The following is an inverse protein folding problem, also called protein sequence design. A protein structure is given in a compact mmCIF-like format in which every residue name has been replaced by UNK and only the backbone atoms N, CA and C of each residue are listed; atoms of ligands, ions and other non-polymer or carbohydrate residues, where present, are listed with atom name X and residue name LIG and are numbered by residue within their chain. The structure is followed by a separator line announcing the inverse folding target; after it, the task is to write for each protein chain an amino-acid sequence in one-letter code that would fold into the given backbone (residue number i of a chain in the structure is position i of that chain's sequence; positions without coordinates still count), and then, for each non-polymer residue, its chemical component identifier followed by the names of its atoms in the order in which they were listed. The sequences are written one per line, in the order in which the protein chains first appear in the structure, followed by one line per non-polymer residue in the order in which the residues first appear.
data_IF_546534642907
#
_entry.id   IF_546534642907
#
_cell.length_a   1.000
_cell.length_b   1.000
_cell.length_c   1.000
_cell.angle_alpha   90.00
_cell.angle_beta   90.00
_cell.angle_gamma   90.00
#
_symmetry.space_group_name_H-M   'P 1'
#
loop_
_entity.id
_entity.type
_entity.pdbx_description
1 polymer ?
#
# COMPACT_ATOMS: atom_id res chain seq x y z
N UNK A 1 9.40 -16.41 14.15
CA UNK A 1 8.32 -16.41 13.22
C UNK A 1 7.31 -16.07 13.43
N UNK A 2 6.18 -15.28 13.83
CA UNK A 2 5.65 -14.14 14.46
C UNK A 2 4.21 -14.70 14.62
N UNK A 3 3.92 -15.91 13.65
CA UNK A 3 2.50 -15.48 12.98
C UNK A 3 2.18 -17.41 13.20
N UNK A 4 0.91 -17.51 12.89
CA UNK A 4 0.41 -18.72 12.40
C UNK A 4 -0.38 -18.84 11.58
N UNK A 5 -0.32 -19.41 10.52
CA UNK A 5 -1.18 -19.52 8.91
C UNK A 5 -2.20 -20.50 9.28
N UNK A 6 -3.32 -20.20 9.84
CA UNK A 6 -3.87 -21.51 9.23
C UNK A 6 -5.23 -21.09 8.33
N UNK A 7 -5.63 -22.52 7.75
CA UNK A 7 -7.05 -22.19 6.98
C UNK A 7 -8.07 -21.42 7.39
N UNK A 8 -9.06 -20.87 7.10
CA UNK A 8 -10.54 -20.76 7.94
C UNK A 8 -11.16 -21.83 7.71
N UNK A 9 -11.07 -22.26 8.84
CA UNK A 9 -11.98 -23.69 9.06
C UNK A 9 -13.44 -23.46 9.03
N UNK A 10 -13.61 -22.15 9.35
CA UNK A 10 -15.39 -21.85 9.12
C UNK A 10 -16.10 -21.06 7.76
N UNK A 11 -15.26 -21.44 7.06
CA UNK A 11 -15.76 -21.20 5.70
C UNK A 11 -14.75 -22.40 4.43
N UNK A 12 -15.89 -22.95 4.22
CA UNK A 12 -15.21 -24.22 3.15
C UNK A 12 -14.61 -24.11 1.76
N UNK A 13 -13.65 -22.61 1.73
CA UNK A 13 -12.84 -21.95 1.27
C UNK A 13 -11.20 -22.40 1.25
N UNK A 14 -10.58 -23.72 0.36
CA UNK A 14 -9.24 -23.78 0.46
C UNK A 14 -8.03 -22.75 0.18
N UNK A 15 -9.05 -21.54 -0.14
CA UNK A 15 -8.14 -20.35 -0.10
C UNK A 15 -7.81 -19.06 0.51
N UNK A 16 -8.34 -19.28 1.66
CA UNK A 16 -8.31 -18.31 2.54
C UNK A 16 -7.64 -18.87 3.60
N UNK A 17 -6.84 -17.67 4.37
CA UNK A 17 -5.82 -18.03 5.10
C UNK A 17 -5.97 -16.90 6.39
N UNK A 18 -5.90 -17.53 7.58
CA UNK A 18 -5.55 -16.55 8.52
C UNK A 18 -4.05 -16.47 9.09
N UNK A 19 -3.33 -14.85 8.73
CA UNK A 19 -2.34 -14.99 9.64
C UNK A 19 -2.99 -14.11 11.01
N UNK A 20 -3.03 -15.20 12.35
CA UNK A 20 -3.16 -14.69 13.81
C UNK A 20 -1.45 -13.83 14.17
N UNK A 21 -1.32 -13.04 14.42
CA UNK A 21 -0.38 -12.38 15.24
C UNK A 21 -0.72 -12.36 16.82
N UNK A 22 0.49 -12.42 17.71
CA UNK A 22 0.47 -12.63 19.27
C UNK A 22 0.14 -10.86 19.78
N UNK A 23 0.28 -10.09 19.09
CA UNK A 23 -0.04 -8.40 19.58
C UNK A 23 -0.28 -7.55 18.32
N UNK A 24 -0.64 -6.23 18.49
CA UNK A 24 -0.93 -5.50 18.38
C UNK A 24 0.71 -4.76 17.65
N UNK A 25 1.04 -4.81 16.93
CA UNK A 25 2.53 -4.32 16.30
C UNK A 25 2.40 -3.25 15.10
N UNK A 26 0.98 -2.64 14.75
CA UNK A 26 0.91 -1.93 13.76
C UNK A 26 0.41 -2.09 12.30
N UNK A 27 -0.12 -1.22 11.44
CA UNK A 27 -0.49 -1.74 10.01
C UNK A 27 0.96 -2.45 8.99
N UNK A 28 2.36 -1.29 9.34
CA UNK A 28 2.70 -1.94 8.80
C UNK A 28 3.50 -2.88 8.32
N UNK A 29 3.60 -3.50 10.31
CA UNK A 29 3.93 -4.61 10.51
C UNK A 29 2.97 -5.90 10.17
N UNK A 30 2.06 -5.62 10.09
CA UNK A 30 0.88 -6.36 9.32
C UNK A 30 1.24 -7.04 7.96
N UNK A 31 0.77 -5.43 7.48
CA UNK A 31 1.56 -5.30 5.64
C UNK A 31 2.87 -6.19 5.85
N UNK A 32 3.59 -6.16 6.04
CA UNK A 32 4.91 -6.85 5.88
C UNK A 32 4.99 -8.30 5.99
N UNK A 33 4.46 -8.77 6.92
CA UNK A 33 4.02 -10.34 7.82
C UNK A 33 3.09 -10.80 6.49
N UNK A 34 2.28 -10.50 6.02
CA UNK A 34 1.36 -10.53 4.83
C UNK A 34 1.86 -10.93 3.66
N UNK A 35 2.92 -9.73 3.15
CA UNK A 35 3.13 -9.37 2.02
C UNK A 35 4.89 -10.81 2.03
N UNK A 36 5.44 -11.27 3.20
CA UNK A 36 6.16 -12.70 3.48
C UNK A 36 5.88 -13.41 3.20
N UNK A 37 4.94 -13.34 3.60
CA UNK A 37 3.72 -14.61 3.74
C UNK A 37 3.65 -14.94 2.31
N UNK A 38 3.00 -13.95 1.50
CA UNK A 38 2.85 -14.37 -0.09
C UNK A 38 4.05 -14.49 -0.62
N UNK A 39 5.43 -14.23 -0.51
CA UNK A 39 6.33 -14.47 -0.62
C UNK A 39 7.03 -16.11 -0.95
N UNK A 40 6.77 -16.14 -0.21
CA UNK A 40 7.11 -17.80 0.25
C UNK A 40 6.30 -18.66 -0.56
N UNK A 41 5.14 -18.40 -1.22
CA UNK A 41 4.50 -19.15 -2.00
C UNK A 41 4.79 -18.83 -3.42
N UNK A 42 4.17 -19.58 -4.36
CA UNK A 42 3.96 -19.83 -5.81
C UNK A 42 2.93 -18.47 -6.28
N UNK A 43 3.29 -17.41 -6.39
CA UNK A 43 2.34 -16.63 -6.70
C UNK A 43 3.00 -15.56 -7.57
N UNK A 44 2.60 -15.28 -8.67
CA UNK A 44 2.77 -14.10 -9.62
C UNK A 44 3.07 -12.54 -9.39
N UNK A 45 1.21 -12.19 -8.78
CA UNK A 45 1.66 -11.32 -7.88
C UNK A 45 0.68 -11.04 -6.76
N UNK A 46 0.63 -9.94 -5.89
CA UNK A 46 0.30 -9.92 -4.86
C UNK A 46 -0.64 -8.39 -5.09
N UNK A 47 -1.65 -8.60 -4.43
CA UNK A 47 -3.01 -7.38 -4.25
C UNK A 47 -3.05 -7.08 -3.10
N UNK A 48 -2.84 -5.72 -2.50
CA UNK A 48 -3.33 -5.75 -1.12
C UNK A 48 -4.44 -4.95 -1.22
N UNK A 49 -5.32 -4.67 0.07
CA UNK A 49 -6.24 -3.64 -0.22
C UNK A 49 -6.63 -3.90 1.62
N UNK A 50 -7.62 -2.58 1.93
CA UNK A 50 -8.39 -2.47 3.09
C UNK A 50 -9.79 -2.99 3.31
N UNK A 51 -9.73 -3.48 4.31
CA UNK A 51 -11.24 -4.68 4.48
C UNK A 51 -12.06 -3.62 4.82
N UNK A 52 -12.35 -2.54 4.96
CA UNK A 52 -13.44 -1.60 4.92
C UNK A 52 -14.01 -1.21 3.77
N UNK A 53 -13.98 -1.95 2.74
CA UNK A 53 -14.54 -1.62 1.40
C UNK A 53 -14.42 -0.10 1.06
N UNK A 54 -13.66 0.39 1.71
CA UNK A 54 -13.54 2.15 1.07
C UNK A 54 -12.89 2.29 -0.20
N UNK A 55 -11.58 0.91 -0.48
CA UNK A 55 -11.44 0.80 -1.54
C UNK A 55 -11.96 -0.61 -2.40
N UNK A 56 -13.09 -0.58 -2.98
CA UNK A 56 -13.81 -1.07 -4.27
C UNK A 56 -13.44 -2.49 -4.68
N UNK A 57 -13.19 -3.73 -4.72
CA UNK A 57 -12.62 -4.60 -4.75
C UNK A 57 -12.52 -4.70 -6.22
N UNK A 58 -13.72 -4.57 -7.10
CA UNK A 58 -14.42 -4.47 -8.64
C UNK A 58 -12.71 -3.95 -9.19
N UNK A 59 -11.89 -3.20 -8.58
CA UNK A 59 -10.94 -2.50 -9.34
C UNK A 59 -9.25 -3.46 -8.90
N UNK A 60 -9.28 -4.54 -8.44
CA UNK A 60 -8.32 -5.27 -8.17
C UNK A 60 -7.65 -6.43 -9.91
N UNK A 61 -8.99 -6.46 -10.57
CA UNK A 61 -8.62 -7.23 -11.87
C UNK A 61 -7.85 -6.18 -12.84
N UNK A 62 -8.23 -4.85 -12.74
CA UNK A 62 -7.24 -3.98 -13.65
C UNK A 62 -6.10 -3.68 -13.05
N UNK A 63 -5.66 -3.95 -11.66
CA UNK A 63 -4.82 -3.54 -11.21
C UNK A 63 -3.96 -4.77 -11.68
N UNK A 64 -4.21 -6.00 -11.47
CA UNK A 64 -3.31 -7.28 -11.81
C UNK A 64 -3.01 -7.14 -13.52
N UNK A 65 -3.98 -6.71 -14.42
CA UNK A 65 -4.44 -6.59 -15.97
C UNK A 65 -3.12 -5.28 -16.17
N UNK A 66 -3.08 -4.09 -15.42
CA UNK A 66 -1.55 -3.50 -15.62
C UNK A 66 -0.60 -4.07 -15.53
N UNK A 67 -0.33 -4.63 -14.52
CA UNK A 67 1.33 -5.38 -14.18
C UNK A 67 1.37 -6.68 -15.24
N UNK A 68 0.41 -7.47 -16.17
CA UNK A 68 0.49 -8.37 -17.01
C UNK A 68 0.02 -7.82 -18.34
N UNK A 69 0.14 -6.35 -18.69
CA UNK A 69 0.85 -6.15 -19.96
C UNK A 69 2.25 -6.10 -20.28
N UNK A 70 2.17 -6.94 -21.45
CA UNK A 70 4.00 -6.80 -21.80
C UNK A 70 4.38 -5.67 -22.45
N UNK A 71 3.43 -5.23 -22.87
CA UNK A 71 3.65 -3.79 -23.84
C UNK A 71 4.35 -2.41 -22.93
N UNK A 72 3.65 -2.78 -22.02
CA UNK A 72 4.02 -1.99 -21.08
C UNK A 72 3.84 -2.21 -19.76
N UNK A 73 5.35 -2.62 -19.39
CA UNK A 73 6.11 -3.55 -18.39
C UNK A 73 5.99 -2.89 -16.95
N UNK A 74 5.19 -3.16 -16.06
CA UNK A 74 5.04 -2.86 -14.87
C UNK A 74 5.27 -3.30 -13.41
N UNK A 75 5.97 -2.64 -12.50
CA UNK A 75 6.54 -4.04 -11.36
C UNK A 75 5.21 -3.56 -10.17
N UNK A 76 4.88 -2.52 -10.51
CA UNK A 76 3.74 -1.81 -9.01
C UNK A 76 2.70 -1.31 -9.56
N UNK A 77 1.31 -1.60 -9.83
CA UNK A 77 0.53 -0.83 -10.09
C UNK A 77 -0.51 -0.32 -9.09
N UNK A 78 -0.78 1.28 -8.88
CA UNK A 78 -1.12 1.99 -7.54
C UNK A 78 -2.26 2.26 -7.82
N UNK A 79 -3.52 1.82 -6.96
CA UNK A 79 -4.50 2.47 -7.42
C UNK A 79 -4.85 3.51 -6.77
N UNK A 80 -5.14 4.93 -8.05
CA UNK A 80 -4.83 5.80 -7.47
C UNK A 80 -6.09 6.79 -7.78
N UNK A 81 -6.33 7.75 -6.17
CA UNK A 81 -7.29 9.17 -6.69
C UNK A 81 -6.92 9.85 -7.19
N UNK A 82 -5.74 10.25 -7.09
CA UNK A 82 -5.26 11.70 -7.48
C UNK A 82 -4.87 12.17 -8.98
N UNK A 83 -4.89 10.61 -9.83
CA UNK A 83 -4.66 10.86 -11.81
C UNK A 83 -6.61 10.80 -11.82
N UNK A 84 -6.09 11.53 -13.07
CA UNK A 84 -7.66 11.36 -14.08
C UNK A 84 -8.10 9.99 -14.16
N UNK A 85 -9.97 10.58 -13.93
CA UNK A 85 -10.40 9.16 -13.72
C UNK A 85 -10.63 8.68 -12.17
N UNK A 86 -9.25 8.82 -10.99
CA UNK A 86 -9.99 8.72 -9.78
C UNK A 86 -10.87 9.95 -8.86
N UNK A 87 -10.93 9.25 -7.83
CA UNK A 87 -12.05 10.26 -6.86
C UNK A 87 -12.06 9.82 -5.89
N UNK A 88 -12.50 11.05 -4.73
CA UNK A 88 -12.69 11.04 -3.85
C UNK A 88 -14.10 10.59 -3.44
N UNK A 89 -15.27 10.69 -2.86
CA UNK A 89 -16.42 10.23 -2.85
C UNK A 89 -16.81 10.17 -1.14
N UNK A 90 -17.94 10.92 -0.85
CA UNK A 90 -17.80 11.14 0.52
C UNK A 90 -17.06 11.79 1.41
N UNK A 91 -16.06 12.45 1.13
CA UNK A 91 -15.02 13.61 1.97
C UNK A 91 -15.68 15.51 2.06
N UNK A 92 -15.67 15.45 2.97
CA UNK A 92 -15.83 17.00 3.10
C UNK A 92 -14.50 17.45 2.08
N UNK A 93 -15.06 18.38 1.52
CA UNK A 93 -14.52 19.20 0.64
C UNK A 93 -12.78 19.45 1.34
N UNK A 94 -12.79 20.36 2.04
CA UNK A 94 -11.34 20.96 3.09
C UNK A 94 -10.59 19.48 3.41
N UNK A 95 -11.39 18.14 3.30
CA UNK A 95 -10.24 16.77 3.94
C UNK A 95 -9.70 16.07 2.44
N UNK A 96 -10.76 16.49 1.54
CA UNK A 96 -10.07 16.20 -0.24
C UNK A 96 -9.03 17.00 -0.14
N UNK A 97 -9.21 18.45 0.07
CA UNK A 97 -7.70 19.17 -0.31
C UNK A 97 -6.58 18.42 0.42
N UNK A 98 -6.78 18.52 1.67
CA UNK A 98 -5.31 17.97 2.82
C UNK A 98 -4.96 16.97 2.23
N UNK A 99 -6.03 16.18 1.92
CA UNK A 99 -4.76 14.99 1.68
C UNK A 99 -4.36 14.76 0.50
N UNK A 100 -5.09 15.53 -0.45
CA UNK A 100 -4.17 16.08 -1.87
C UNK A 100 -3.19 16.49 -1.52
N UNK A 101 -3.00 17.61 -0.84
CA UNK A 101 -1.74 18.34 -0.60
C UNK A 101 -0.58 17.73 0.28
N UNK A 102 -1.02 16.56 1.64
CA UNK A 102 0.02 15.95 2.26
C UNK A 102 0.22 14.93 0.99
N UNK A 103 -0.53 14.10 0.16
CA UNK A 103 -0.08 13.34 -0.96
C UNK A 103 0.90 13.82 -1.60
N UNK A 104 0.64 15.29 -2.26
CA UNK A 104 1.37 15.60 -3.25
C UNK A 104 2.66 16.29 -2.56
N UNK A 105 3.14 16.67 -1.39
CA UNK A 105 4.14 17.17 -0.62
C UNK A 105 4.95 15.89 -0.27
N UNK A 106 4.58 14.85 -0.09
CA UNK A 106 5.31 13.49 0.07
C UNK A 106 5.65 12.59 -0.97
N UNK A 107 5.03 12.89 -2.08
CA UNK A 107 5.00 12.44 -3.60
C UNK A 107 6.76 13.46 -3.91
N UNK A 108 6.74 14.18 -4.17
CA UNK A 108 7.76 15.45 -4.23
C UNK A 108 8.81 15.18 -3.00
N UNK A 109 8.59 15.20 -1.92
CA UNK A 109 10.03 14.84 -1.12
C UNK A 109 10.28 14.02 -1.05
N UNK A 110 9.97 12.52 -1.40
CA UNK A 110 10.32 11.53 -2.11
C UNK A 110 10.72 10.61 -3.22
N UNK A 111 10.63 11.76 -4.11
CA UNK A 111 11.00 12.06 -5.43
C UNK A 111 10.31 10.34 -6.22
N UNK A 112 8.90 10.60 -5.72
CA UNK A 112 8.33 9.02 -6.50
C UNK A 112 7.14 9.59 -7.58
N UNK A 113 7.13 8.86 -8.14
CA UNK A 113 7.25 8.93 -9.77
C UNK A 113 5.58 8.80 -9.92
N UNK A 114 4.44 9.29 -8.49
CA UNK A 114 2.98 8.88 -8.48
C UNK A 114 2.43 9.79 -8.14
N UNK A 115 1.55 10.27 -7.94
CA UNK A 115 0.64 11.12 -7.65
C UNK A 115 -0.14 10.49 -6.09
N UNK A 116 -0.92 9.55 -5.78
CA UNK A 116 -0.35 8.67 -5.32
C UNK A 116 0.00 7.51 -4.02
N UNK A 117 1.05 8.13 -3.31
CA UNK A 117 1.67 7.34 -2.85
C UNK A 117 1.58 6.57 -1.29
N UNK A 118 0.54 6.55 -0.31
CA UNK A 118 -0.20 6.69 0.82
C UNK A 118 -1.40 5.70 0.25
N UNK A 119 -2.22 5.30 -0.87
CA UNK A 119 -3.40 4.46 -0.88
C UNK A 119 -2.42 2.84 -0.58
N UNK A 120 -3.16 1.74 0.34
CA UNK A 120 -2.55 0.29 0.24
C UNK A 120 -3.21 -0.04 -0.84
N UNK A 121 -4.02 0.67 -1.94
CA UNK A 121 -4.71 -0.28 -3.00
C UNK A 121 -3.80 -0.72 -4.25
N UNK A 122 -2.71 -1.68 -3.90
CA UNK A 122 -1.52 -1.62 -5.07
C UNK A 122 -1.73 -3.46 -5.75
N UNK A 123 -0.89 -3.43 -6.81
CA UNK A 123 -0.69 -4.96 -7.24
C UNK A 123 0.48 -4.73 -7.81
N UNK A 124 1.40 -5.49 -7.06
CA UNK A 124 3.04 -6.02 -6.81
C UNK A 124 3.05 -7.35 -7.76
N UNK A 125 4.34 -7.15 -8.47
CA UNK A 125 4.93 -8.16 -9.55
C UNK A 125 5.57 -8.62 -7.86
N UNK A 126 5.54 -10.22 -7.88
CA UNK A 126 6.37 -10.83 -6.90
C UNK A 126 7.83 -11.22 -6.56
N UNK A 127 8.02 -10.70 -8.03
CA UNK A 127 9.59 -10.29 -8.39
C UNK A 127 10.34 -9.16 -7.88
N UNK A 128 9.43 -8.10 -8.11
CA UNK A 128 9.85 -6.79 -7.77
C UNK A 128 9.71 -7.00 -6.42
N UNK A 129 8.73 -7.72 -5.62
CA UNK A 129 9.08 -7.66 -4.17
C UNK A 129 9.93 -8.63 -3.36
N UNK A 130 10.47 -9.53 -4.17
CA UNK A 130 11.46 -10.78 -3.83
C UNK A 130 12.88 -10.24 -3.84
N UNK A 131 13.09 -8.85 -4.38
CA UNK A 131 14.75 -8.17 -5.00
C UNK A 131 14.83 -7.05 -3.30
N UNK A 132 13.83 -7.27 -2.69
CA UNK A 132 13.64 -6.29 -1.50
C UNK A 132 13.67 -7.17 -0.33
N UNK A 133 14.99 -6.53 0.63
CA UNK A 133 14.88 -6.93 1.93
C UNK A 133 13.28 -6.66 2.68
N UNK A 134 12.47 -6.88 2.88
CA UNK A 134 10.90 -6.56 3.34
C UNK A 134 11.72 -6.12 5.01
N UNK A 135 12.44 -7.09 5.48
CA UNK A 135 12.39 -7.03 7.14
C UNK A 135 13.44 -5.38 7.69
N UNK A 136 13.94 -4.85 6.31
CA UNK A 136 14.80 -3.60 6.79
C UNK A 136 14.33 -2.66 6.59
N UNK A 137 13.01 -2.64 6.30
CA UNK A 137 11.35 -1.59 6.63
C UNK A 137 11.37 -1.58 7.61
N UNK A 138 11.16 -0.44 8.27
CA UNK A 138 11.08 -0.13 9.45
C UNK A 138 9.83 0.64 10.08
N UNK A 139 8.83 1.46 9.31
CA UNK A 139 7.93 1.96 9.99
C UNK A 139 7.20 1.26 9.83
N UNK A 140 6.16 0.83 11.15
CA UNK A 140 5.46 0.08 12.27
C UNK A 140 3.63 0.60 11.46
N UNK A 141 3.80 2.26 11.17
CA UNK A 141 2.46 2.45 10.92
C UNK A 141 2.68 2.75 9.76
N UNK A 142 1.45 3.41 9.37
CA UNK A 142 0.77 3.90 7.94
C UNK A 142 2.08 4.36 6.76
N UNK A 143 2.94 5.13 7.43
CA UNK A 143 4.24 5.44 6.73
C UNK A 143 4.52 3.90 6.29
N UNK A 144 4.64 2.57 6.45
CA UNK A 144 4.92 1.82 5.99
C UNK A 144 4.95 1.39 3.96
N UNK A 145 3.36 1.89 3.80
CA UNK A 145 3.34 2.10 1.95
C UNK A 145 3.63 2.93 1.51
N UNK A 146 4.62 4.30 2.39
CA UNK A 146 5.52 5.36 1.34
C UNK A 146 6.53 4.28 1.59
N UNK A 147 7.06 4.16 2.51
CA UNK A 147 8.52 3.32 2.82
C UNK A 147 8.72 2.03 1.64
N UNK A 148 7.53 1.42 2.08
CA UNK A 148 7.61 0.01 0.87
C UNK A 148 7.73 0.44 -0.36
N UNK A 149 7.39 2.35 -1.48
CA UNK A 149 6.92 2.44 -2.39
C UNK A 149 8.18 3.25 -2.87
N UNK A 150 8.61 3.52 -1.98
CA UNK A 150 10.77 4.39 -1.90
C UNK A 150 11.26 3.33 -2.43
N UNK A 151 11.47 2.38 -1.41
CA UNK A 151 12.56 0.89 -1.54
C UNK A 151 11.97 0.29 -2.71
N UNK A 152 10.98 0.18 -3.39
CA UNK A 152 10.65 -0.53 -4.61
C UNK A 152 10.94 0.82 -5.46
N UNK A 153 10.71 1.79 -5.79
CA UNK A 153 11.55 2.98 -7.02
C UNK A 153 12.92 2.94 -6.60
N UNK A 154 13.55 3.12 -5.31
CA UNK A 154 14.99 2.95 -4.93
C UNK A 154 15.98 1.49 -6.11
N UNK A 155 14.60 0.89 -5.90
CA UNK A 155 15.56 -0.52 -6.80
C UNK A 155 15.17 -0.79 -8.30
N UNK A 156 14.77 0.53 -8.68
CA UNK A 156 14.61 0.52 -10.25
C UNK A 156 12.93 0.07 -10.47
N UNK A 157 12.22 -0.54 -9.48
CA UNK A 157 10.71 -0.85 -9.81
C UNK A 157 9.95 0.06 -10.65
N UNK A 158 9.46 -0.13 -11.51
CA UNK A 158 8.21 0.58 -12.37
C UNK A 158 7.04 0.59 -12.01
N UNK A 159 6.53 1.80 -11.41
CA UNK A 159 5.25 2.16 -11.02
C UNK A 159 4.31 3.30 -12.31
N UNK A 160 3.02 2.19 -12.31
CA UNK A 160 2.24 2.78 -12.68
C UNK A 160 0.82 2.97 -11.99
N UNK A 161 0.23 4.02 -12.14
CA UNK A 161 -1.20 4.45 -11.21
C UNK A 161 -2.40 4.13 -12.42
N UNK A 162 -2.98 3.41 -11.64
CA UNK A 162 -5.07 3.35 -12.11
C UNK A 162 -5.86 4.09 -11.36
N UNK A 163 -6.90 4.72 -12.02
CA UNK A 163 -7.65 5.46 -11.29
C UNK A 163 -8.62 4.91 -10.61
N UNK A 164 -8.66 5.09 -9.15
CA UNK A 164 -9.54 4.29 -8.71
C UNK A 164 -10.95 5.05 -7.97
N UNK A 165 -11.92 4.45 -7.39
CA UNK A 165 -12.91 5.76 -6.39
C UNK A 165 -12.93 5.46 -4.43
N UNK A 166 -12.90 5.77 -4.33
CA UNK A 166 -11.96 5.71 -3.04
C UNK A 166 -13.46 6.21 -2.23
N UNK A 167 -13.98 5.79 -1.55
CA UNK A 167 -15.87 6.14 -0.74
C UNK A 167 -15.04 6.19 0.97
N UNK A 168 -15.52 7.47 1.09
CA UNK A 168 -15.75 7.00 3.01
C UNK A 168 -16.80 6.26 3.49
N UNK A 169 -15.94 5.41 4.19
CA UNK A 169 -16.50 4.39 5.21
C UNK A 169 -17.96 4.35 5.60
N UNK A 170 -18.99 3.81 5.88
CA UNK A 170 -20.28 4.27 6.31
C UNK A 170 -20.31 4.17 7.40
N UNK A 171 -18.77 4.08 8.52
CA UNK A 171 -19.15 4.04 10.35
C UNK A 171 -17.38 4.32 10.51
N UNK A 172 -16.95 4.78 11.43
CA UNK A 172 -16.12 5.22 11.93
C UNK A 172 -15.67 6.74 11.93
N UNK A 173 -15.30 7.27 13.40
CA UNK A 173 -14.35 8.63 13.33
C UNK A 173 -13.52 8.40 13.16
N UNK A 174 -12.80 9.29 11.99
CA UNK A 174 -11.56 9.36 11.84
C UNK A 174 -10.38 9.80 12.75
N UNK A 175 -9.54 8.74 13.00
CA UNK A 175 -8.64 9.02 14.35
C UNK A 175 -7.64 9.85 14.30
N UNK A 176 -7.54 10.57 12.54
CA UNK A 176 -6.69 11.20 11.95
C UNK A 176 -6.49 13.05 12.92
N UNK A 177 -5.77 12.40 14.09
CA UNK A 177 -5.24 13.97 14.49
C UNK A 177 -4.20 14.36 13.96
N UNK A 178 -3.76 15.97 14.63
CA UNK A 178 -2.36 16.51 14.32
C UNK A 178 -1.07 15.97 14.30
N UNK A 179 -1.49 15.26 15.46
CA UNK A 179 0.28 14.19 16.11
C UNK A 179 0.27 13.03 14.84
N UNK A 180 -0.82 12.24 14.14
CA UNK A 180 -0.31 11.64 13.14
C UNK A 180 -0.20 11.95 11.95
N UNK A 181 -0.35 13.37 11.71
CA UNK A 181 0.18 14.27 10.41
C UNK A 181 1.20 14.64 11.21
N UNK A 182 1.93 15.24 12.15
CA UNK A 182 3.02 15.21 12.56
C UNK A 182 4.09 13.99 12.65
N UNK A 183 3.39 12.66 12.59
CA UNK A 183 4.28 11.23 12.31
C UNK A 183 4.73 11.25 11.14
N UNK A 184 3.75 11.75 9.85
CA UNK A 184 3.84 11.09 8.36
C UNK A 184 4.85 12.07 8.12
N UNK A 185 4.86 13.43 8.58
CA UNK A 185 6.22 13.93 8.05
C UNK A 185 7.32 13.52 8.39
N UNK A 186 7.34 13.37 9.53
CA UNK A 186 8.96 12.54 10.35
C UNK A 186 9.03 11.46 9.49
N UNK A 187 7.89 10.69 9.23
CA UNK A 187 8.62 9.34 8.18
C UNK A 187 8.61 9.99 6.98
N UNK A 188 7.91 10.71 6.48
CA UNK A 188 8.65 11.23 5.21
C UNK A 188 10.29 11.91 5.37
N UNK A 189 10.32 12.47 6.48
CA UNK A 189 11.27 13.31 6.14
C UNK A 189 12.26 12.36 6.58
N UNK A 190 12.58 11.32 7.09
CA UNK A 190 13.32 10.43 7.93
C UNK A 190 13.31 9.75 6.32
N UNK A 191 12.69 9.20 5.49
CA UNK A 191 13.15 8.70 4.35
C UNK A 191 13.26 9.37 3.19
N UNK A 192 12.88 10.43 2.92
CA UNK A 192 14.13 11.67 2.15
C UNK A 192 15.31 11.58 2.57
N UNK A 193 15.98 11.80 3.66
CA UNK A 193 17.05 12.09 3.46
C UNK A 193 18.12 10.50 4.55
N UNK A 194 17.26 9.41 4.49
CA UNK A 194 17.69 7.92 4.73
C UNK A 194 18.33 7.56 3.40
N UNK A 195 20.26 7.92 3.59
CA UNK A 195 20.91 7.24 2.04
C UNK A 195 20.26 5.65 2.02
N UNK A 196 20.36 5.93 0.44
CA UNK A 196 20.14 4.56 -0.17
C UNK A 196 21.14 3.62 0.56
N UNK A 197 20.33 2.55 1.46
CA UNK A 197 21.37 1.02 1.50
C UNK A 197 21.84 0.36 0.41
N UNK A 198 23.14 0.45 0.19
CA UNK A 198 23.74 -0.76 -0.84
C UNK A 198 23.23 -1.98 -0.32
#
# INVERSE_FOLDING_TARGET
NNYRATPDTDRSSSSIYLLQRSGKYGLGTATRDGLQWCLNRSYDFIVNLDADLSHAPQYAPQLVATCLDERAPCDVAVGSRYVAGGSLEGLHLHRRWMSRLLNGYATWMLKLPVKDCSGSYRCYRVDALRRLELNRLTCPGYGFLEELLVALHRDGARLVEVPIEFRERAGGHSKLGWSDAWGAVRVIHRLAFKSPQK
#
